data_IF_749068957461
#
_entry.id   IF_749068957461
#
_cell.length_a   1.000
_cell.length_b   1.000
_cell.length_c   1.000
_cell.angle_alpha   90.00
_cell.angle_beta   90.00
_cell.angle_gamma   90.00
#
_symmetry.space_group_name_H-M   'P 1'
#
loop_
_entity.id
_entity.type
_entity.pdbx_description
1 polymer ?
#
# COMPACT_ATOMS: atom_id res chain seq x y z
N UNK A 1 -4.42 28.93 6.56
CA UNK A 1 -4.10 28.41 8.05
C UNK A 1 -2.77 28.38 8.28
N UNK A 2 -1.59 28.29 9.40
CA UNK A 2 -0.42 28.14 9.10
C UNK A 2 -0.35 27.72 10.35
N UNK A 3 0.53 26.81 10.50
CA UNK A 3 0.64 25.52 11.65
C UNK A 3 2.21 25.83 11.88
N UNK A 4 3.04 26.48 13.24
CA UNK A 4 3.73 25.65 13.13
C UNK A 4 4.02 24.42 14.21
N UNK A 5 5.26 24.25 13.59
CA UNK A 5 5.85 22.43 14.41
C UNK A 5 6.90 22.41 14.85
N UNK A 6 7.29 22.46 16.22
CA UNK A 6 8.27 21.86 16.97
C UNK A 6 9.12 20.53 16.31
N UNK A 7 10.10 20.66 16.39
CA UNK A 7 10.23 19.09 15.96
C UNK A 7 12.16 19.15 16.66
N UNK A 8 12.46 17.35 16.89
CA UNK A 8 13.75 17.20 17.00
C UNK A 8 14.68 17.86 16.25
N UNK A 9 15.62 18.23 16.22
CA UNK A 9 16.69 18.49 15.44
C UNK A 9 17.29 17.29 14.46
N UNK A 10 17.49 16.26 14.94
CA UNK A 10 17.95 15.10 14.54
C UNK A 10 16.48 14.20 13.47
N UNK A 11 15.36 14.74 14.16
CA UNK A 11 14.66 14.46 12.75
C UNK A 11 14.05 15.13 12.05
N UNK A 12 14.63 16.45 11.75
CA UNK A 12 14.54 17.80 10.72
C UNK A 12 16.04 17.36 9.68
N UNK A 13 16.81 17.26 10.16
CA UNK A 13 18.09 16.82 9.61
C UNK A 13 17.78 15.72 8.86
N UNK A 14 17.33 14.55 9.33
CA UNK A 14 16.59 13.09 7.90
C UNK A 14 15.71 13.74 7.39
N UNK A 15 14.29 14.46 7.87
CA UNK A 15 13.92 14.82 6.61
C UNK A 15 14.24 15.99 5.70
N UNK A 16 15.20 16.53 5.93
CA UNK A 16 16.48 17.33 5.19
C UNK A 16 17.15 16.37 4.27
N UNK A 17 18.07 15.88 4.96
CA UNK A 17 18.46 15.47 4.14
C UNK A 17 18.11 14.26 3.26
N UNK A 18 17.01 13.82 3.66
CA UNK A 18 15.99 12.83 2.42
C UNK A 18 16.06 13.60 0.96
N UNK A 19 14.89 15.06 1.45
CA UNK A 19 14.58 16.08 0.27
C UNK A 19 15.83 16.43 -0.39
N UNK A 20 16.92 16.99 -0.02
CA UNK A 20 18.39 17.13 -0.36
C UNK A 20 18.92 16.26 -1.37
N UNK A 21 18.58 14.37 -0.88
CA UNK A 21 19.02 13.87 -2.23
C UNK A 21 18.39 13.76 -3.17
N UNK A 22 16.78 13.38 -2.99
CA UNK A 22 15.27 13.46 -3.96
C UNK A 22 15.81 14.94 -5.29
N UNK A 23 16.08 15.77 -4.69
CA UNK A 23 16.16 16.96 -5.65
C UNK A 23 17.77 16.49 -6.60
N UNK A 24 18.70 16.30 -5.78
CA UNK A 24 19.74 16.01 -6.41
C UNK A 24 19.50 14.86 -7.60
N UNK A 25 18.93 13.57 -7.20
CA UNK A 25 18.33 12.59 -7.97
C UNK A 25 17.61 12.80 -9.44
N UNK A 26 16.82 14.04 -8.83
CA UNK A 26 15.59 14.46 -10.39
C UNK A 26 16.58 15.34 -11.10
N UNK A 27 17.50 16.29 -10.47
CA UNK A 27 18.50 16.79 -11.69
C UNK A 27 19.81 16.13 -11.91
N UNK A 28 20.03 14.69 -11.21
CA UNK A 28 21.20 13.96 -12.42
C UNK A 28 20.16 13.44 -13.31
N UNK A 29 18.76 13.11 -13.25
CA UNK A 29 17.81 12.24 -14.06
C UNK A 29 17.63 13.70 -15.39
N UNK A 30 17.47 14.34 -15.54
CA UNK A 30 17.14 15.91 -16.20
C UNK A 30 16.00 16.04 -16.29
N UNK A 31 15.20 15.35 -14.90
CA UNK A 31 14.15 16.18 -14.61
C UNK A 31 13.64 17.64 -14.34
N UNK A 32 14.62 18.80 -14.91
CA UNK A 32 14.90 19.64 -14.27
C UNK A 32 13.10 20.94 -14.24
N UNK A 33 12.70 20.33 -15.20
CA UNK A 33 11.02 20.76 -14.81
C UNK A 33 10.53 20.09 -13.94
N UNK A 34 10.39 19.49 -13.16
CA UNK A 34 9.97 18.79 -11.44
C UNK A 34 10.29 20.12 -10.57
N UNK A 35 9.30 20.45 -10.25
CA UNK A 35 9.45 21.24 -9.02
C UNK A 35 10.56 20.99 -7.49
N UNK A 36 11.47 21.48 -7.12
CA UNK A 36 12.22 20.82 -5.60
C UNK A 36 11.46 20.92 -4.93
N UNK A 37 11.20 19.66 -3.89
CA UNK A 37 10.59 19.32 -2.97
C UNK A 37 11.50 19.78 -1.65
N UNK A 38 10.34 20.45 -1.09
CA UNK A 38 10.46 21.25 0.28
C UNK A 38 10.45 20.50 1.16
N UNK A 39 10.53 21.05 2.55
CA UNK A 39 10.09 19.87 3.73
C UNK A 39 9.20 20.04 4.12
N UNK A 40 8.19 21.28 3.75
CA UNK A 40 6.67 21.37 3.60
C UNK A 40 6.18 20.11 3.09
N UNK A 41 6.37 20.18 1.48
CA UNK A 41 5.95 19.13 1.02
C UNK A 41 5.88 17.67 1.56
N UNK A 42 6.63 17.63 1.87
CA UNK A 42 7.19 16.23 3.21
C UNK A 42 6.09 16.07 3.89
N UNK A 43 6.04 17.12 4.54
CA UNK A 43 5.11 17.27 6.09
C UNK A 43 3.81 17.01 5.64
N UNK A 44 3.77 17.80 4.69
CA UNK A 44 1.78 17.88 4.05
C UNK A 44 1.94 16.37 3.29
N UNK A 45 2.42 15.89 2.97
CA UNK A 45 2.50 14.45 2.23
C UNK A 45 2.34 13.39 3.03
N UNK A 46 3.18 13.68 4.73
CA UNK A 46 3.07 12.62 5.51
C UNK A 46 1.85 12.74 6.18
N UNK A 47 1.26 14.10 6.43
CA UNK A 47 0.08 14.08 7.11
C UNK A 47 -1.06 13.41 6.21
N UNK A 48 -1.41 13.54 5.03
CA UNK A 48 -2.22 13.20 4.21
C UNK A 48 -2.06 12.14 4.43
N UNK A 49 -1.03 10.90 3.99
CA UNK A 49 -0.76 9.68 3.85
C UNK A 49 -1.23 9.02 5.41
N UNK A 50 -1.34 9.74 6.35
CA UNK A 50 -1.62 9.10 7.76
C UNK A 50 -3.32 9.54 7.70
N UNK A 51 -3.37 10.18 7.41
CA UNK A 51 -5.28 10.85 7.30
C UNK A 51 -5.62 9.69 6.19
N UNK A 52 -5.29 9.62 5.24
CA UNK A 52 -5.70 8.50 4.44
C UNK A 52 -5.68 6.64 5.11
N UNK A 53 -4.43 6.92 5.82
CA UNK A 53 -4.21 5.52 6.73
C UNK A 53 -5.51 5.39 7.75
N UNK A 54 -5.84 6.76 8.54
CA UNK A 54 -6.95 6.53 9.41
C UNK A 54 -8.54 6.34 8.98
N UNK A 55 -8.62 6.99 7.86
CA UNK A 55 -9.96 7.34 6.98
C UNK A 55 -9.88 5.42 6.78
N UNK A 56 -9.33 4.91 6.21
CA UNK A 56 -9.58 3.74 5.52
C UNK A 56 -9.42 2.80 7.15
N UNK A 57 -9.05 3.12 8.36
CA UNK A 57 -8.72 1.87 9.51
C UNK A 57 -10.37 2.73 10.32
N UNK A 58 -10.66 4.03 10.14
CA UNK A 58 -11.96 4.10 10.83
C UNK A 58 -13.44 3.40 11.06
N UNK A 59 -13.83 2.84 9.79
CA UNK A 59 -14.43 1.66 9.60
C UNK A 59 -14.60 0.75 10.33
N UNK A 60 -12.80 0.42 11.07
CA UNK A 60 -12.58 -1.00 11.33
C UNK A 60 -12.20 -0.55 13.59
N UNK A 61 -12.12 0.52 13.87
CA UNK A 61 -11.62 1.51 15.05
C UNK A 61 -13.31 1.73 15.70
N UNK A 62 -13.83 1.90 14.76
CA UNK A 62 -15.58 2.46 15.58
C UNK A 62 -16.60 1.16 15.59
N UNK A 63 -16.67 0.36 15.65
CA UNK A 63 -17.83 -0.59 15.24
C UNK A 63 -17.81 -1.59 15.99
N UNK A 64 -18.83 -1.84 16.86
CA UNK A 64 -19.36 -3.17 17.12
C UNK A 64 -19.49 -4.12 15.97
N UNK A 65 -19.90 -3.40 15.21
CA UNK A 65 -19.68 -4.34 13.44
C UNK A 65 -18.60 -4.73 12.67
N UNK A 66 -17.47 -4.96 13.74
CA UNK A 66 -15.87 -5.80 13.12
C UNK A 66 -16.61 -7.62 12.94
N UNK A 67 -17.22 -8.10 14.00
CA UNK A 67 -18.26 -9.37 13.35
C UNK A 67 -18.93 -9.10 11.91
N UNK A 68 -18.88 -7.89 11.57
CA UNK A 68 -20.12 -7.70 9.74
C UNK A 68 -19.09 -7.29 8.93
N UNK A 69 -17.62 -7.29 9.56
CA UNK A 69 -16.46 -6.86 8.16
C UNK A 69 -16.09 -7.90 7.65
N UNK A 70 -15.80 -7.98 6.08
CA UNK A 70 -15.00 -9.14 5.76
C UNK A 70 -13.93 -8.44 5.05
N UNK A 71 -12.54 -8.67 5.31
CA UNK A 71 -11.26 -8.32 4.25
C UNK A 71 -11.18 -9.18 2.93
N UNK A 72 -11.26 -8.68 2.10
CA UNK A 72 -11.15 -8.97 0.57
C UNK A 72 -9.89 -8.23 -0.28
N UNK A 73 -9.72 -9.38 -0.95
CA UNK A 73 -8.24 -8.74 -1.73
C UNK A 73 -8.64 -8.56 -3.10
N UNK A 74 -7.82 -7.94 -3.74
CA UNK A 74 -7.78 -7.59 -5.41
C UNK A 74 -7.01 -8.34 -6.19
N UNK A 75 -6.26 -9.59 -5.62
CA UNK A 75 -4.92 -10.09 -6.58
C UNK A 75 -5.37 -10.83 -7.93
N UNK A 76 -6.78 -11.27 -7.92
CA UNK A 76 -7.26 -10.90 -9.60
C UNK A 76 -6.70 -10.35 -10.58
N UNK A 77 -7.05 -8.87 -10.34
CA UNK A 77 -7.20 -7.93 -10.95
C UNK A 77 -6.09 -7.42 -11.21
N UNK A 78 -5.21 -7.34 -10.31
CA UNK A 78 -3.14 -7.13 -9.69
C UNK A 78 -2.73 -7.83 -10.52
N UNK A 79 -3.32 -9.25 -10.78
CA UNK A 79 -2.72 -10.70 -11.73
C UNK A 79 -3.04 -10.34 -13.22
N UNK A 80 -4.25 -9.71 -13.45
CA UNK A 80 -4.43 -9.49 -14.91
C UNK A 80 -3.72 -8.20 -15.47
N UNK A 81 -3.59 -7.50 -14.33
CA UNK A 81 -2.91 -5.66 -14.88
C UNK A 81 -1.31 -6.03 -14.99
N UNK A 82 -0.81 -7.16 -14.16
CA UNK A 82 0.45 -7.78 -14.51
C UNK A 82 0.75 -8.55 -15.55
N UNK A 83 -0.41 -9.00 -16.16
CA UNK A 83 -0.32 -9.84 -17.49
C UNK A 83 0.43 -10.84 -16.83
N UNK A 84 0.70 -11.62 -15.52
CA UNK A 84 -0.15 -12.95 -15.00
C UNK A 84 -0.51 -13.81 -14.77
N UNK A 85 -0.11 -15.07 -15.93
CA UNK A 85 -1.18 -16.18 -16.00
C UNK A 85 -1.41 -16.68 -14.22
N UNK A 86 -2.45 -17.38 -13.96
CA UNK A 86 -2.75 -17.96 -12.86
C UNK A 86 -1.71 -19.45 -12.59
N UNK A 87 -1.65 -20.33 -13.69
CA UNK A 87 -0.61 -21.37 -13.60
C UNK A 87 0.67 -20.62 -13.45
N UNK A 88 1.18 -19.51 -13.60
CA UNK A 88 2.45 -19.30 -13.22
C UNK A 88 2.43 -18.79 -11.54
N UNK A 89 1.11 -18.54 -11.53
CA UNK A 89 1.36 -18.03 -9.66
C UNK A 89 1.04 -19.15 -9.33
N UNK A 90 0.50 -19.72 -9.36
CA UNK A 90 0.29 -21.81 -8.79
C UNK A 90 1.61 -22.28 -8.78
N UNK A 91 2.58 -22.03 -9.92
CA UNK A 91 4.16 -22.68 -9.72
C UNK A 91 4.62 -21.76 -9.07
N UNK A 92 4.83 -20.64 -8.68
CA UNK A 92 5.60 -19.61 -8.02
C UNK A 92 5.67 -19.71 -6.31
N UNK A 93 4.10 -19.68 -5.93
CA UNK A 93 3.22 -19.91 -4.47
C UNK A 93 3.65 -21.34 -3.97
N UNK A 94 3.25 -22.83 -4.95
CA UNK A 94 3.36 -23.67 -5.01
C UNK A 94 2.01 -23.61 -4.31
N UNK A 95 0.96 -23.05 -4.86
CA UNK A 95 -0.37 -23.23 -4.16
C UNK A 95 -1.15 -24.32 -5.13
N UNK A 96 -2.27 -24.89 -4.69
CA UNK A 96 -3.08 -25.40 -5.83
C UNK A 96 -4.34 -24.83 -6.61
N UNK A 97 -4.31 -24.73 -8.04
CA UNK A 97 -4.68 -23.91 -9.36
C UNK A 97 -6.65 -23.72 -8.46
N UNK A 98 -6.71 -24.62 -7.35
CA UNK A 98 -8.35 -24.44 -6.99
C UNK A 98 -8.18 -23.23 -5.76
N UNK A 99 -7.22 -23.90 -4.83
CA UNK A 99 -7.14 -22.71 -3.77
C UNK A 99 -6.82 -21.68 -4.05
N UNK A 100 -6.23 -21.24 -5.38
CA UNK A 100 -5.57 -19.75 -5.91
C UNK A 100 -7.10 -19.22 -6.11
N UNK A 101 -8.06 -20.33 -7.33
CA UNK A 101 -9.50 -19.53 -7.55
C UNK A 101 -10.08 -18.80 -6.28
N UNK A 102 -10.65 -19.92 -5.24
CA UNK A 102 -11.03 -19.24 -4.07
C UNK A 102 -10.72 -18.30 -3.61
N UNK A 103 -9.40 -17.86 -3.74
CA UNK A 103 -8.60 -16.87 -2.96
C UNK A 103 -8.84 -15.74 -4.02
N UNK A 104 -8.68 -16.24 -5.16
CA UNK A 104 -8.85 -14.90 -6.23
C UNK A 104 -10.17 -14.28 -6.73
N UNK A 105 -11.14 -14.73 -6.10
CA UNK A 105 -13.21 -15.03 -5.49
C UNK A 105 -13.35 -14.59 -4.65
N UNK A 106 -12.85 -14.46 -3.40
CA UNK A 106 -12.83 -14.14 -2.23
C UNK A 106 -13.93 -15.16 -1.33
N UNK A 107 -13.73 -16.36 -1.95
CA UNK A 107 -14.52 -17.85 -1.67
C UNK A 107 -13.65 -17.98 -0.34
N UNK A 108 -12.74 -17.97 0.49
CA UNK A 108 -11.56 -18.33 1.21
C UNK A 108 -10.84 -17.47 1.75
N UNK A 109 -10.96 -17.63 2.98
CA UNK A 109 -10.18 -16.49 4.21
C UNK A 109 -8.74 -16.53 3.56
N UNK A 110 -8.01 -15.37 3.40
CA UNK A 110 -6.94 -15.45 3.24
C UNK A 110 -6.06 -15.43 4.29
N UNK A 111 -5.03 -16.15 4.20
CA UNK A 111 -4.46 -16.40 5.42
C UNK A 111 -2.85 -15.32 5.24
N UNK A 112 -2.35 -15.23 6.00
CA UNK A 112 -1.35 -14.05 5.95
C UNK A 112 0.20 -14.91 5.06
N UNK A 113 0.37 -15.90 5.33
CA UNK A 113 1.48 -16.84 4.58
C UNK A 113 1.20 -16.93 3.21
N UNK A 114 -0.36 -16.84 2.71
CA UNK A 114 -0.68 -17.22 1.82
C UNK A 114 -0.90 -15.77 1.39
N UNK A 115 -1.29 -14.64 1.79
CA UNK A 115 -0.70 -13.20 1.21
C UNK A 115 0.33 -13.20 1.04
N UNK A 116 1.58 -13.64 1.87
CA UNK A 116 2.67 -13.21 1.54
C UNK A 116 3.03 -13.36 0.02
N UNK A 117 2.92 -14.75 0.08
CA UNK A 117 3.54 -15.79 -1.12
C UNK A 117 2.65 -15.18 -2.29
N UNK A 118 1.47 -14.94 -2.81
CA UNK A 118 0.71 -13.98 -3.48
C UNK A 118 1.27 -12.79 -4.05
N UNK A 119 1.44 -11.95 -2.94
CA UNK A 119 2.05 -10.87 -2.75
C UNK A 119 3.82 -10.81 -3.49
N UNK A 120 4.90 -11.32 -2.99
CA UNK A 120 5.73 -11.49 -3.31
C UNK A 120 5.49 -11.78 -4.75
N UNK A 121 5.09 -12.60 -5.07
CA UNK A 121 5.18 -13.28 -6.39
C UNK A 121 4.49 -12.03 -7.61
N UNK A 122 3.09 -11.17 -7.24
CA UNK A 122 3.14 -10.23 -7.84
C UNK A 122 3.99 -9.33 -7.85
N UNK A 123 4.95 -9.67 -7.60
CA UNK A 123 5.89 -8.07 -7.28
C UNK A 123 6.11 -6.98 -6.21
N UNK A 124 5.24 -7.66 -5.26
CA UNK A 124 4.88 -6.33 -4.08
C UNK A 124 4.35 -5.17 -4.44
N UNK A 125 3.40 -5.37 -4.72
CA UNK A 125 2.28 -3.93 -5.13
C UNK A 125 1.99 -3.81 -3.57
N UNK A 126 1.54 -2.37 -3.81
CA UNK A 126 0.82 -1.43 -2.84
C UNK A 126 0.21 -2.48 -1.79
N UNK A 127 -0.33 -2.14 0.07
CA UNK A 127 -1.16 -3.04 0.37
C UNK A 127 -2.29 -2.90 0.64
N UNK A 128 -2.59 -1.17 0.42
CA UNK A 128 -3.84 -0.75 0.47
C UNK A 128 -4.63 -1.15 -1.21
N UNK A 129 -3.95 -1.24 -2.23
CA UNK A 129 -4.40 -2.12 -3.22
C UNK A 129 -4.78 -3.22 -3.28
N UNK A 130 -3.83 -4.17 -2.67
CA UNK A 130 -4.36 -5.64 -2.38
C UNK A 130 -5.65 -5.84 -1.70
N UNK A 131 -5.88 -5.23 -0.45
CA UNK A 131 -7.05 -5.50 0.32
C UNK A 131 -8.44 -4.14 0.60
N UNK A 132 -9.39 -4.45 0.69
CA UNK A 132 -10.11 -3.49 1.02
C UNK A 132 -11.61 -4.04 1.82
N UNK A 133 -12.05 -3.35 2.53
CA UNK A 133 -13.17 -3.87 3.65
C UNK A 133 -14.40 -4.00 2.66
N UNK A 134 -15.31 -4.90 3.09
CA UNK A 134 -16.42 -4.68 2.85
C UNK A 134 -17.31 -5.55 3.64
N UNK A 135 -18.55 -4.70 4.06
CA UNK A 135 -19.73 -5.40 4.59
C UNK A 135 -20.04 -6.65 4.91
N UNK A 136 -19.94 -7.89 5.78
CA UNK A 136 -21.01 -9.01 5.42
C UNK A 136 -22.59 -8.91 5.08
N UNK A 137 -22.73 -9.49 4.00
CA UNK A 137 -24.15 -9.99 3.27
C UNK A 137 -24.71 -10.77 4.39
#
# INVERSE_FOLDING_TARGET
MRIEIEMKDETYEKIKNMIDWINLDNSFRGKNDTPEAKIEDFIKGAAISKLLDVETMSPLLNSREVESLEIKNRFKEIAKEKKMKQVDICKRTGLKKANLSLIFNNEKTLRADTFFAIWLTLGCPPIHECLYIKKAG
#
